data_IF_802011463747
#
_entry.id   IF_802011463747
#
_cell.length_a   1.000
_cell.length_b   1.000
_cell.length_c   1.000
_cell.angle_alpha   90.00
_cell.angle_beta   90.00
_cell.angle_gamma   90.00
#
_symmetry.space_group_name_H-M   'P 1'
#
loop_
_entity.id
_entity.type
_entity.pdbx_description
1 polymer ?
#
# COMPACT_ATOMS: atom_id res chain seq x y z
N UNK A 1 19.49 -30.26 3.45
CA UNK A 1 18.85 -29.33 4.35
C UNK A 1 19.24 -27.94 3.86
N UNK A 2 18.43 -26.86 3.76
CA UNK A 2 18.65 -25.49 3.88
C UNK A 2 18.57 -25.19 2.42
N UNK A 3 17.42 -24.25 2.20
CA UNK A 3 17.54 -23.52 0.81
C UNK A 3 16.06 -23.22 0.30
N UNK A 4 15.09 -23.13 1.15
CA UNK A 4 14.14 -22.22 0.56
C UNK A 4 14.07 -20.59 0.64
N UNK A 5 14.53 -20.22 -0.17
CA UNK A 5 14.61 -19.43 -0.60
C UNK A 5 13.58 -18.25 0.37
N UNK A 6 13.88 -17.31 0.83
CA UNK A 6 12.66 -16.27 1.44
C UNK A 6 11.52 -15.81 0.34
N UNK A 7 10.92 -16.37 -0.12
CA UNK A 7 9.46 -15.91 -0.45
C UNK A 7 9.37 -14.40 0.45
N UNK A 8 10.45 -13.24 0.08
CA UNK A 8 10.44 -11.98 0.62
C UNK A 8 9.29 -11.11 0.46
N UNK A 9 8.43 -10.79 1.17
CA UNK A 9 7.15 -9.86 1.00
C UNK A 9 6.35 -9.81 0.08
N UNK A 10 6.53 -10.48 -1.02
CA UNK A 10 5.07 -10.14 -2.37
C UNK A 10 3.94 -10.79 -1.98
N UNK A 11 4.10 -12.37 -1.04
CA UNK A 11 2.56 -12.53 -1.36
C UNK A 11 1.55 -12.19 -0.54
N UNK A 12 1.96 -11.79 0.47
CA UNK A 12 0.79 -10.89 0.90
C UNK A 12 -0.44 -9.91 -0.02
N UNK A 13 0.76 -8.77 -0.80
CA UNK A 13 -0.08 -8.62 -2.07
C UNK A 13 -0.92 -9.28 -2.92
N UNK A 14 -0.33 -10.23 -3.33
CA UNK A 14 -1.25 -11.45 -4.12
C UNK A 14 -2.37 -11.79 -3.90
N UNK A 15 -2.75 -11.86 -2.52
CA UNK A 15 -3.97 -12.44 -1.72
C UNK A 15 -4.44 -11.28 -1.24
N UNK A 16 -4.34 -10.43 -1.11
CA UNK A 16 -5.20 -9.40 -1.00
C UNK A 16 -5.96 -8.87 -1.91
N UNK A 17 -5.56 -8.88 -3.29
CA UNK A 17 -5.45 -8.50 -4.84
C UNK A 17 -6.66 -9.56 -5.19
N UNK A 18 -6.71 -10.40 -5.08
CA UNK A 18 -7.19 -11.53 -5.45
C UNK A 18 -8.38 -11.97 -4.42
N UNK A 19 -8.72 -11.62 -3.40
CA UNK A 19 -9.59 -11.26 -2.58
C UNK A 19 -10.58 -10.50 -2.60
N UNK A 20 -10.21 -9.45 -3.13
CA UNK A 20 -10.55 -8.10 -3.63
C UNK A 20 -11.44 -8.09 -4.67
N UNK A 21 -11.19 -9.37 -5.70
CA UNK A 21 -11.83 -9.26 -6.99
C UNK A 21 -12.56 -10.49 -6.61
N UNK A 22 -12.27 -11.36 -6.30
CA UNK A 22 -13.33 -12.73 -5.61
C UNK A 22 -14.76 -11.78 -4.95
N UNK A 23 -14.39 -11.40 -4.22
CA UNK A 23 -15.91 -10.70 -3.34
C UNK A 23 -16.34 -9.66 -4.51
N UNK A 24 -15.34 -8.49 -5.23
CA UNK A 24 -16.13 -8.33 -6.32
C UNK A 24 -17.15 -9.09 -7.00
N UNK A 25 -16.61 -10.24 -7.77
CA UNK A 25 -16.83 -11.10 -8.07
C UNK A 25 -18.39 -11.68 -7.91
N UNK A 26 -18.42 -11.86 -6.85
CA UNK A 26 -19.24 -12.63 -5.69
C UNK A 26 -20.35 -11.58 -5.39
N UNK A 27 -20.03 -10.47 -4.94
CA UNK A 27 -21.20 -9.20 -4.98
C UNK A 27 -21.98 -8.66 -6.22
N UNK A 28 -20.99 -8.87 -7.10
CA UNK A 28 -21.56 -8.50 -8.86
C UNK A 28 -21.33 -6.74 -8.71
N UNK A 29 -20.60 -6.37 -7.89
CA UNK A 29 -19.72 -4.97 -7.95
C UNK A 29 -19.92 -4.29 -9.64
N UNK A 30 -20.44 -3.45 -9.46
CA UNK A 30 -20.19 -2.51 -11.21
C UNK A 30 -19.59 -2.17 -10.74
N UNK A 31 -18.21 -2.14 -11.50
CA UNK A 31 -16.45 -1.08 -12.16
C UNK A 31 -17.52 0.43 -11.99
N UNK A 32 -16.31 1.42 -11.51
CA UNK A 32 -17.05 2.58 -11.84
C UNK A 32 -16.46 2.98 -13.48
N UNK A 33 -16.66 3.82 -13.84
CA UNK A 33 -16.27 3.80 -15.64
C UNK A 33 -15.02 4.69 -15.73
N UNK A 34 -14.93 3.88 -16.88
CA UNK A 34 -12.50 4.36 -17.19
C UNK A 34 -12.67 5.68 -17.30
N UNK A 35 -11.50 5.98 -16.62
CA UNK A 35 -10.60 7.36 -16.58
C UNK A 35 -9.50 7.45 -17.84
N UNK A 36 -10.24 7.68 -18.77
CA UNK A 36 -9.35 8.31 -20.34
C UNK A 36 -8.63 9.41 -19.90
N UNK A 37 -8.03 9.49 -18.88
CA UNK A 37 -7.39 10.89 -19.04
C UNK A 37 -6.29 10.89 -18.41
N UNK A 38 -5.14 11.76 -18.31
CA UNK A 38 -4.18 11.39 -17.50
C UNK A 38 -3.65 11.83 -16.11
N UNK A 39 -3.75 11.00 -15.67
CA UNK A 39 -4.48 11.13 -13.86
C UNK A 39 -3.04 11.51 -13.20
N UNK A 40 -1.67 11.13 -13.75
CA UNK A 40 -0.51 11.61 -13.13
C UNK A 40 -0.59 13.65 -12.81
N UNK A 41 -1.29 14.15 -14.13
CA UNK A 41 -1.84 15.61 -14.32
C UNK A 41 -2.62 16.47 -13.33
N UNK A 42 -3.72 15.44 -12.85
CA UNK A 42 -4.59 15.87 -12.39
C UNK A 42 -4.29 16.17 -10.85
N UNK A 43 -5.23 17.34 -10.33
CA UNK A 43 -5.59 17.87 -8.97
C UNK A 43 -6.00 17.04 -8.06
N UNK A 44 -5.86 16.92 -6.73
CA UNK A 44 -6.70 15.92 -6.02
C UNK A 44 -8.31 16.13 -6.41
N UNK A 45 -8.60 17.46 -5.79
CA UNK A 45 -10.04 18.46 -6.28
C UNK A 45 -10.68 17.58 -7.75
N UNK A 46 -9.75 18.01 -9.13
CA UNK A 46 -10.44 17.00 -10.54
C UNK A 46 -10.96 15.51 -9.90
N UNK A 47 -9.95 14.69 -9.15
CA UNK A 47 -9.95 13.30 -9.24
C UNK A 47 -11.10 13.11 -8.15
N UNK A 48 -11.37 13.58 -6.89
CA UNK A 48 -12.29 13.64 -6.34
C UNK A 48 -13.84 13.76 -7.40
N UNK A 49 -13.79 14.41 -8.15
CA UNK A 49 -14.28 15.22 -8.72
C UNK A 49 -15.33 13.79 -9.65
N UNK A 50 -14.39 12.95 -10.04
CA UNK A 50 -14.40 11.96 -11.05
C UNK A 50 -14.54 10.49 -10.07
N UNK A 51 -14.89 10.69 -9.14
CA UNK A 51 -15.15 9.68 -8.32
C UNK A 51 -13.96 8.66 -8.10
N UNK A 52 -12.63 9.41 -8.31
CA UNK A 52 -11.38 8.57 -7.77
C UNK A 52 -10.39 9.39 -6.64
N UNK A 53 -9.89 8.61 -6.11
CA UNK A 53 -8.90 8.97 -5.56
C UNK A 53 -7.77 8.89 -5.27
N UNK A 54 -6.59 9.19 -5.07
CA UNK A 54 -4.94 9.29 -5.04
C UNK A 54 -5.11 8.07 -3.79
N UNK A 55 -4.13 6.90 -4.66
CA UNK A 55 -3.75 5.35 -4.01
C UNK A 55 -2.42 6.61 -2.33
N UNK A 56 -2.24 5.52 -1.85
CA UNK A 56 -1.45 6.28 -0.55
C UNK A 56 0.30 6.63 -1.11
N UNK A 57 0.94 7.17 -0.96
CA UNK A 57 2.32 7.61 -1.82
C UNK A 57 3.31 6.97 -0.87
N UNK A 58 3.14 6.80 0.34
CA UNK A 58 4.06 6.02 1.26
C UNK A 58 3.72 4.98 2.11
N UNK A 59 4.45 3.92 2.94
CA UNK A 59 4.51 2.99 3.52
C UNK A 59 3.45 3.33 4.54
N UNK A 60 3.65 4.16 5.38
CA UNK A 60 2.46 4.83 6.41
C UNK A 60 1.64 5.15 6.09
N UNK A 61 1.05 5.78 5.04
CA UNK A 61 -0.09 6.04 4.73
C UNK A 61 -0.60 5.14 4.52
N UNK A 62 -0.29 4.41 3.82
CA UNK A 62 -0.82 2.67 3.69
C UNK A 62 -1.28 2.15 4.98
N UNK A 63 -0.38 1.90 5.43
CA UNK A 63 -0.61 1.73 6.61
C UNK A 63 -2.07 1.56 7.66
N UNK A 64 -2.13 2.75 7.66
CA UNK A 64 -2.84 3.81 8.35
C UNK A 64 -4.36 3.39 7.70
N UNK A 65 -4.27 3.40 6.41
CA UNK A 65 -5.46 3.39 5.55
C UNK A 65 -6.03 1.69 5.68
N UNK A 66 -4.86 0.86 5.76
CA UNK A 66 -5.46 -0.66 6.13
C UNK A 66 -5.83 -1.08 7.51
N UNK A 67 -5.16 0.17 8.24
CA UNK A 67 -5.70 -0.33 10.11
C UNK A 67 -7.31 0.23 9.90
N UNK A 68 -7.21 1.15 9.43
CA UNK A 68 -8.87 1.57 9.20
C UNK A 68 -9.77 0.91 8.88
N UNK A 69 -9.34 0.15 7.69
CA UNK A 69 -10.22 -1.12 6.65
C UNK A 69 -10.69 -1.90 7.70
N UNK A 70 -12.07 -2.27 7.79
CA UNK A 70 -13.18 -3.27 8.22
C UNK A 70 -12.34 -4.65 7.40
N UNK A 71 -12.78 -4.46 6.38
CA UNK A 71 -12.45 -5.54 5.23
C UNK A 71 -11.65 -6.01 4.92
N UNK A 72 -9.85 -5.41 5.44
CA UNK A 72 -8.76 -5.51 5.19
C UNK A 72 -8.54 -6.71 6.63
N UNK A 73 -9.14 -5.76 7.95
CA UNK A 73 -8.72 -7.03 8.79
C UNK A 73 -9.15 -8.13 9.14
N UNK A 74 -10.86 -8.47 8.41
CA UNK A 74 -11.71 -9.52 8.02
C UNK A 74 -10.84 -10.74 7.08
N UNK A 75 -9.98 -10.14 6.01
CA UNK A 75 -10.02 -10.95 5.02
C UNK A 75 -8.70 -11.40 5.68
N UNK A 76 -7.94 -11.03 6.30
CA UNK A 76 -6.49 -11.32 6.95
C UNK A 76 -7.06 -12.01 8.28
N UNK A 77 -8.17 -11.95 8.81
CA UNK A 77 -8.25 -12.09 9.89
C UNK A 77 -7.16 -10.73 11.28
N UNK A 78 -7.85 -11.28 12.56
CA UNK A 78 -7.06 -10.01 13.07
C UNK A 78 -6.35 -9.89 13.98
N UNK A 79 -5.96 -11.02 14.09
CA UNK A 79 -4.27 -12.00 14.83
C UNK A 79 -3.34 -11.53 13.50
N UNK A 80 -3.20 -11.99 12.28
CA UNK A 80 -2.46 -11.60 11.28
C UNK A 80 -2.20 -10.42 10.90
N UNK A 81 -3.15 -9.79 10.27
CA UNK A 81 -3.23 -8.24 10.64
C UNK A 81 -2.35 -7.68 11.48
N UNK A 82 -2.91 -7.63 12.74
CA UNK A 82 -2.42 -7.04 13.78
C UNK A 82 -0.40 -6.98 13.83
N UNK A 83 0.08 -8.34 13.45
CA UNK A 83 1.21 -8.96 13.64
C UNK A 83 2.00 -8.56 12.15
N UNK A 84 1.09 -8.20 11.54
CA UNK A 84 1.69 -8.07 10.07
C UNK A 84 1.89 -6.22 9.81
N UNK A 85 0.80 -5.43 10.46
CA UNK A 85 0.67 -4.23 11.10
C UNK A 85 2.18 -3.46 11.81
N UNK A 86 2.53 -4.42 12.70
CA UNK A 86 3.57 -3.83 13.46
C UNK A 86 4.91 -4.32 13.18
N UNK A 87 4.85 -5.62 12.15
CA UNK A 87 6.23 -5.66 11.52
C UNK A 87 6.45 -4.89 10.60
N UNK A 88 5.43 -4.32 9.29
CA UNK A 88 5.61 -3.15 8.46
C UNK A 88 5.49 -1.77 9.09
N UNK A 89 5.51 -1.35 10.06
CA UNK A 89 5.08 -0.44 11.35
C UNK A 89 6.80 0.07 11.43
N UNK A 90 7.29 -1.25 11.90
CA UNK A 90 8.70 -1.21 12.55
C UNK A 90 9.81 -0.76 11.26
N UNK A 91 9.58 -1.96 9.92
CA UNK A 91 10.27 -1.19 8.88
C UNK A 91 10.09 -0.01 7.93
N UNK A 92 8.63 0.95 8.39
CA UNK A 92 8.87 1.97 8.04
C UNK A 92 9.50 2.43 8.94
N UNK A 93 9.48 2.62 10.15
CA UNK A 93 10.56 3.41 11.48
C UNK A 93 11.68 3.32 11.13
N UNK A 94 12.13 2.61 10.60
CA UNK A 94 13.44 2.11 10.21
C UNK A 94 14.28 2.96 8.52
N UNK A 95 13.58 3.01 8.03
CA UNK A 95 13.34 3.45 6.71
C UNK A 95 13.29 5.21 7.67
N UNK A 96 12.82 5.78 7.75
CA UNK A 96 12.47 7.34 7.96
C UNK A 96 13.36 7.92 8.96
N UNK A 97 14.29 6.58 9.58
CA UNK A 97 15.54 7.13 10.56
C UNK A 97 16.49 7.17 9.62
N UNK A 98 16.06 6.40 8.37
CA UNK A 98 18.03 6.13 8.33
C UNK A 98 18.07 7.19 7.30
N UNK A 99 19.34 7.88 6.97
CA UNK A 99 19.95 9.01 6.34
C UNK A 99 20.13 8.04 5.04
N UNK A 100 19.75 8.24 3.80
CA UNK A 100 19.98 7.79 2.21
C UNK A 100 21.09 8.12 2.13
N UNK A 101 21.68 7.63 0.52
CA UNK A 101 22.95 8.31 -0.13
C UNK A 101 22.79 9.55 -1.23
N UNK A 102 21.33 9.86 -1.20
CA UNK A 102 20.58 10.76 -2.06
C UNK A 102 20.82 12.13 -1.06
N UNK A 103 21.35 11.66 0.10
CA UNK A 103 20.75 12.36 1.40
C UNK A 103 22.17 13.63 1.51
N UNK A 104 22.86 12.49 1.45
CA UNK A 104 24.27 12.51 2.10
C UNK A 104 24.89 13.67 0.50
N UNK A 105 24.81 12.77 -0.59
CA UNK A 105 25.17 13.69 -2.23
C UNK A 105 24.91 14.86 -1.95
N UNK A 106 23.82 15.22 -1.79
CA UNK A 106 22.80 16.78 -1.96
C UNK A 106 23.42 17.29 -0.66
N UNK A 107 23.49 16.97 0.55
CA UNK A 107 23.00 18.01 1.45
C UNK A 107 24.38 18.04 2.06
N UNK A 108 25.85 17.30 1.85
CA UNK A 108 26.79 17.20 2.38
C UNK A 108 28.10 17.17 1.65
N UNK A 109 27.78 16.62 0.60
CA UNK A 109 28.73 16.69 -0.69
C UNK A 109 29.19 17.97 -1.30
N UNK A 110 27.98 18.78 -1.06
CA UNK A 110 27.89 20.10 -2.27
C UNK A 110 28.49 21.56 -1.47
N UNK A 111 28.74 21.15 0.14
CA UNK A 111 29.87 22.27 0.72
C UNK A 111 31.49 22.22 0.71
#
# INVERSE_FOLDING_TARGET
MQGVRRLRKSVSSCFATVLAGLEGVEKRLEPPQPLNKDVAKMSEAELTQLGAERLPRTLGEALECARKDKWVKRVMGELLFEEYYKARESEWYAYIQSVSEWEVLRYIERV
#
